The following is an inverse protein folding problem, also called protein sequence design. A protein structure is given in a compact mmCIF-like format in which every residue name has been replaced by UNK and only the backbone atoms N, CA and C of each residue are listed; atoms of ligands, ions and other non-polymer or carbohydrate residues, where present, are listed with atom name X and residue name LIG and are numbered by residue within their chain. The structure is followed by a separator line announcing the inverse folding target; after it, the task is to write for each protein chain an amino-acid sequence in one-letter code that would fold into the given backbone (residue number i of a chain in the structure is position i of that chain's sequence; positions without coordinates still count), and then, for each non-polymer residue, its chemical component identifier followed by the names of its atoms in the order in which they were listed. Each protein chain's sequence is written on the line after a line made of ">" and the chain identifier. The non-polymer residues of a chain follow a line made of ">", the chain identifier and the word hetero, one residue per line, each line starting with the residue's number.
data_IF_632861888661
#
_entry.id   IF_632861888661
#
_cell.length_a   1.000
_cell.length_b   1.000
_cell.length_c   1.000
_cell.angle_alpha   90.00
_cell.angle_beta   90.00
_cell.angle_gamma   90.00
#
_symmetry.space_group_name_H-M   'P 1'
#
loop_
_entity.id
_entity.type
_entity.pdbx_description
1 polymer ?
#
# COMPACT_ATOMS: atom_id res chain seq x y z
N UNK A 1 8.97 -15.75 -31.93
CA UNK A 1 7.76 -15.17 -30.54
C UNK A 1 8.44 -13.96 -29.73
N UNK A 2 8.43 -12.54 -30.11
CA UNK A 2 9.10 -12.10 -29.00
C UNK A 2 9.09 -11.59 -27.99
N UNK A 3 9.79 -12.53 -26.90
CA UNK A 3 9.83 -12.55 -25.59
C UNK A 3 9.91 -10.89 -24.74
N UNK A 4 8.42 -10.11 -24.31
CA UNK A 4 8.27 -9.20 -24.32
C UNK A 4 8.78 -9.14 -22.85
N UNK A 5 9.66 -8.25 -22.61
CA UNK A 5 9.98 -8.07 -21.03
C UNK A 5 9.89 -6.73 -20.12
N UNK A 6 9.39 -7.04 -18.78
CA UNK A 6 8.92 -5.81 -18.48
C UNK A 6 9.96 -4.19 -18.31
N UNK A 7 9.65 -3.29 -18.60
CA UNK A 7 10.65 -2.23 -18.97
C UNK A 7 9.64 -0.73 -19.01
N UNK A 8 10.42 0.05 -19.53
CA UNK A 8 9.78 1.16 -19.38
C UNK A 8 8.97 1.33 -20.27
N UNK A 9 7.57 2.13 -20.76
CA UNK A 9 6.79 2.07 -21.72
C UNK A 9 5.83 0.55 -22.14
N UNK A 10 5.97 -0.15 -20.99
CA UNK A 10 5.02 -0.99 -21.33
C UNK A 10 4.25 -1.31 -20.41
N UNK A 11 3.06 -1.67 -21.43
CA UNK A 11 1.37 -1.62 -20.38
C UNK A 11 1.97 -3.55 -20.29
N UNK A 12 1.44 -3.90 -18.81
CA UNK A 12 1.74 -5.06 -17.72
C UNK A 12 0.54 -5.52 -16.99
N UNK A 13 -0.05 -6.79 -17.74
CA UNK A 13 -1.02 -7.34 -16.76
C UNK A 13 -0.38 -8.30 -16.46
N UNK A 14 -0.69 -8.06 -14.49
CA UNK A 14 -0.61 -9.38 -13.49
C UNK A 14 -1.46 -9.56 -12.40
N UNK A 15 -1.14 -10.85 -11.88
CA UNK A 15 -1.98 -10.92 -10.25
C UNK A 15 -0.52 -10.41 -9.70
N UNK A 16 -1.41 -9.82 -8.75
CA UNK A 16 -0.43 -9.60 -7.15
C UNK A 16 -1.02 -9.93 -5.88
N UNK A 17 -0.42 -10.37 -4.66
CA UNK A 17 -0.88 -10.42 -3.44
C UNK A 17 0.64 -9.89 -2.45
N UNK A 18 0.02 -9.39 -1.75
CA UNK A 18 0.73 -8.95 -0.68
C UNK A 18 0.15 -9.45 1.17
N UNK A 19 1.38 -10.06 1.29
CA UNK A 19 1.07 -10.62 2.48
C UNK A 19 1.75 -10.67 3.56
N UNK A 20 1.56 -10.03 4.88
CA UNK A 20 2.37 -9.97 6.01
C UNK A 20 3.00 -11.44 6.09
N UNK A 21 4.09 -10.77 7.61
CA UNK A 21 5.21 -11.72 7.43
C UNK A 21 4.59 -12.75 8.50
N UNK A 22 2.84 -12.45 8.94
CA UNK A 22 2.14 -13.33 9.74
C UNK A 22 1.52 -14.62 8.99
N UNK A 23 1.82 -14.69 7.52
CA UNK A 23 0.76 -15.40 6.40
C UNK A 23 0.06 -14.45 5.99
N UNK A 24 -0.89 -13.60 6.95
CA UNK A 24 -2.35 -12.93 5.99
C UNK A 24 -2.00 -12.15 4.94
N UNK A 25 -2.98 -12.75 4.41
CA UNK A 25 -3.36 -11.84 2.71
C UNK A 25 -3.86 -10.38 3.12
N UNK A 26 -3.31 -9.43 2.93
CA UNK A 26 -3.57 -8.25 2.80
C UNK A 26 -4.22 -7.71 1.67
N UNK A 27 -3.73 -7.84 0.48
CA UNK A 27 -4.75 -7.58 -0.81
C UNK A 27 -3.95 -8.82 -1.91
N UNK A 28 -5.10 -8.98 -2.30
CA UNK A 28 -4.86 -9.92 -3.86
C UNK A 28 -5.73 -9.55 -5.16
N UNK A 29 -4.95 -9.78 -5.82
CA UNK A 29 -5.36 -9.40 -7.14
C UNK A 29 -6.02 -10.98 -7.99
N UNK A 30 -5.25 -12.23 -7.23
CA UNK A 30 -5.36 -13.70 -7.49
C UNK A 30 -7.11 -13.85 -7.41
N UNK A 31 -7.65 -13.48 -6.49
CA UNK A 31 -9.17 -13.97 -5.71
C UNK A 31 -9.85 -12.68 -6.77
N UNK A 32 -8.95 -11.85 -7.85
CA UNK A 32 -10.15 -10.62 -8.45
C UNK A 32 -9.70 -10.70 -10.16
N UNK A 33 -10.00 -10.00 -10.69
CA UNK A 33 -9.11 -9.25 -11.75
C UNK A 33 -8.07 -8.54 -11.62
N UNK A 34 -6.90 -9.01 -13.08
CA UNK A 34 -5.87 -8.97 -12.78
C UNK A 34 -5.44 -7.55 -13.02
N UNK A 35 -4.74 -6.61 -12.33
CA UNK A 35 -4.48 -5.60 -12.63
C UNK A 35 -3.46 -5.35 -14.16
N UNK A 36 -4.19 -4.02 -14.65
CA UNK A 36 -3.62 -3.77 -15.97
C UNK A 36 -2.80 -2.62 -15.24
N UNK A 37 -1.19 -2.10 -15.14
CA UNK A 37 -0.75 -0.85 -15.47
C UNK A 37 0.50 -0.45 -16.19
N UNK A 38 0.56 0.44 -16.71
CA UNK A 38 1.95 1.27 -17.35
C UNK A 38 3.11 1.09 -16.64
N UNK A 39 4.12 0.73 -16.84
CA UNK A 39 5.62 1.00 -16.19
C UNK A 39 5.78 1.99 -15.85
N UNK A 40 5.98 3.11 -15.18
CA UNK A 40 6.17 4.35 -15.38
C UNK A 40 5.47 5.32 -15.01
N UNK A 41 3.90 4.97 -14.87
CA UNK A 41 2.70 5.72 -14.38
C UNK A 41 2.20 5.87 -12.79
N UNK A 42 3.49 5.50 -12.51
CA UNK A 42 3.02 5.92 -10.78
C UNK A 42 2.04 4.91 -10.27
N UNK A 43 1.27 3.96 -10.74
CA UNK A 43 -0.14 3.32 -10.36
C UNK A 43 0.53 1.96 -9.58
N UNK A 44 2.19 1.76 -9.67
CA UNK A 44 2.50 0.79 -8.62
C UNK A 44 3.87 1.89 -7.95
N UNK A 45 3.83 1.03 -6.74
CA UNK A 45 5.54 1.84 -5.91
C UNK A 45 6.41 1.46 -6.71
N UNK A 46 7.29 2.53 -6.43
CA UNK A 46 8.79 2.56 -7.48
C UNK A 46 9.25 1.13 -6.60
N UNK A 47 9.64 1.01 -5.78
CA UNK A 47 10.06 -0.39 -5.08
C UNK A 47 9.41 -1.83 -5.85
N UNK A 48 8.05 -1.97 -5.94
CA UNK A 48 7.43 -3.18 -6.59
C UNK A 48 7.59 -3.28 -8.25
N UNK A 49 7.76 -1.72 -8.77
CA UNK A 49 7.77 -1.81 -10.30
C UNK A 49 9.13 -2.18 -10.53
N UNK A 50 10.14 -1.64 -9.62
CA UNK A 50 11.44 -2.08 -9.97
C UNK A 50 12.21 -3.68 -9.83
N UNK A 51 11.21 -4.43 -9.43
CA UNK A 51 10.80 -5.67 -8.66
C UNK A 51 10.58 -6.39 -10.02
N UNK A 52 9.86 -6.29 -10.91
CA UNK A 52 8.93 -6.29 -11.97
C UNK A 52 9.95 -6.22 -13.14
N UNK A 53 10.91 -5.53 -13.84
CA UNK A 53 11.57 -4.75 -14.52
C UNK A 53 12.25 -6.42 -14.98
N UNK A 54 12.36 -6.82 -16.09
CA UNK A 54 13.37 -7.77 -16.71
C UNK A 54 12.35 -8.93 -16.40
N UNK A 55 11.04 -9.02 -15.66
CA UNK A 55 10.02 -10.18 -16.03
C UNK A 55 9.35 -10.43 -17.43
N UNK A 56 8.91 -11.59 -17.71
CA UNK A 56 7.96 -11.69 -18.59
C UNK A 56 6.69 -12.11 -18.43
N UNK A 57 5.76 -12.27 -19.25
CA UNK A 57 4.59 -12.74 -19.78
C UNK A 57 4.82 -14.63 -19.47
N UNK A 58 4.19 -15.11 -18.27
CA UNK A 58 3.74 -16.39 -17.77
C UNK A 58 5.15 -16.66 -16.04
N UNK A 59 5.99 -15.46 -15.86
CA UNK A 59 6.73 -15.36 -14.57
C UNK A 59 5.89 -15.04 -13.03
N UNK A 60 6.34 -15.78 -12.25
CA UNK A 60 5.95 -15.65 -11.12
C UNK A 60 6.79 -15.60 -9.89
N UNK A 61 7.05 -14.70 -9.58
CA UNK A 61 7.80 -14.53 -8.62
C UNK A 61 7.19 -14.02 -6.84
N UNK A 62 7.83 -14.33 -5.68
CA UNK A 62 7.78 -14.01 -4.39
C UNK A 62 8.44 -13.14 -4.19
N UNK A 63 8.48 -12.09 -3.56
CA UNK A 63 10.11 -10.97 -2.98
C UNK A 63 9.55 -10.13 -1.84
N UNK A 64 10.26 -10.33 -1.07
CA UNK A 64 9.71 -9.43 0.42
C UNK A 64 10.48 -8.24 -0.16
N UNK A 65 9.57 -7.46 0.25
CA UNK A 65 9.82 -6.12 -0.10
C UNK A 65 9.49 -5.47 1.65
N UNK A 66 10.71 -4.47 1.42
CA UNK A 66 11.26 -3.93 3.17
C UNK A 66 10.03 -2.82 2.83
N UNK A 67 9.65 -2.39 3.71
CA UNK A 67 8.37 -1.42 4.45
C UNK A 67 8.41 0.18 2.89
N UNK A 68 9.68 0.18 2.53
CA UNK A 68 10.68 1.81 2.23
C UNK A 68 10.19 1.37 1.07
N UNK A 69 9.97 0.43 0.51
CA UNK A 69 9.67 0.13 -1.02
C UNK A 69 8.14 -0.54 -0.96
N UNK A 70 7.29 -0.72 -0.15
CA UNK A 70 6.14 -0.65 -0.18
C UNK A 70 5.69 0.16 0.19
N UNK A 71 4.78 0.57 1.54
CA UNK A 71 3.28 1.33 1.69
C UNK A 71 4.38 2.22 2.85
N UNK A 72 5.71 2.17 2.28
CA UNK A 72 7.29 3.30 3.33
C UNK A 72 6.88 2.98 5.21
N UNK A 73 7.74 3.52 5.71
CA UNK A 73 8.11 3.78 6.99
C UNK A 73 6.54 4.57 7.63
N UNK A 74 6.46 4.15 9.10
CA UNK A 74 5.55 4.79 9.51
C UNK A 74 6.42 6.66 9.75
N UNK A 75 5.40 7.60 8.89
CA UNK A 75 6.13 8.93 8.82
C UNK A 75 5.48 9.42 10.15
N UNK A 76 6.75 10.57 11.00
CA UNK A 76 6.09 10.98 12.16
C UNK A 76 5.22 12.32 11.98
N UNK A 77 5.22 12.77 10.05
CA UNK A 77 4.59 13.77 9.69
C UNK A 77 3.56 13.53 9.37
N UNK A 78 2.90 12.09 9.57
CA UNK A 78 1.62 11.88 9.56
C UNK A 78 1.16 11.78 10.74
N UNK A 79 1.39 11.78 11.98
CA UNK A 79 1.22 12.01 13.33
C UNK A 79 0.35 13.56 13.10
N UNK A 80 -0.51 13.81 13.42
CA UNK A 80 -1.25 14.59 13.56
C UNK A 80 -1.86 15.15 14.91
N UNK A 81 -1.59 16.52 15.80
CA UNK A 81 -2.48 16.55 16.73
C UNK A 81 -3.17 17.81 16.48
N UNK A 82 -4.68 16.68 16.98
CA UNK A 82 -6.39 17.83 16.84
C UNK A 82 -6.63 18.06 18.12
N UNK A 83 -7.67 18.92 18.24
CA UNK A 83 -8.26 19.46 19.47
C UNK A 83 -9.21 18.30 19.66
N UNK A 84 -9.20 18.19 21.07
CA UNK A 84 -10.08 17.09 21.98
C UNK A 84 -11.45 17.44 21.47
N UNK A 85 -12.02 18.87 21.11
CA UNK A 85 -13.16 19.41 20.51
C UNK A 85 -13.93 18.87 19.20
N UNK A 86 -13.28 18.33 18.30
CA UNK A 86 -13.38 17.26 17.15
C UNK A 86 -14.11 15.95 17.94
N UNK A 87 -13.33 15.58 18.50
CA UNK A 87 -13.85 14.20 19.23
C UNK A 87 -15.07 13.58 20.60
N UNK A 88 -15.43 15.26 20.57
CA UNK A 88 -16.70 15.42 21.71
C UNK A 88 -17.70 14.14 21.52
N UNK A 89 -17.90 13.76 22.01
CA UNK A 89 -19.30 12.67 22.07
C UNK A 89 -18.57 11.46 22.01
N UNK A 90 -16.79 11.29 21.52
CA UNK A 90 -16.54 10.17 21.39
C UNK A 90 -15.80 9.49 22.71
N UNK A 91 -15.81 8.00 22.48
CA UNK A 91 -15.25 7.49 23.79
C UNK A 91 -13.41 6.89 23.05
N UNK A 92 -12.40 7.81 23.44
CA UNK A 92 -11.04 7.83 22.70
C UNK A 92 -10.69 6.63 24.06
N UNK A 93 -9.67 5.91 22.98
CA UNK A 93 -8.76 5.07 23.67
C UNK A 93 -7.37 5.09 23.04
N UNK A 94 -6.42 4.36 23.63
CA UNK A 94 -4.59 4.50 22.80
C UNK A 94 -5.31 3.45 21.80
N UNK A 95 -4.52 3.10 20.46
CA UNK A 95 -5.12 2.05 19.46
C UNK A 95 -6.84 2.38 18.80
N UNK A 96 -7.37 3.33 19.27
CA UNK A 96 -8.63 3.33 18.65
C UNK A 96 -8.76 3.94 17.27
N UNK A 97 -9.30 3.09 16.39
CA UNK A 97 -9.17 3.63 14.51
C UNK A 97 -10.58 3.95 14.50
N UNK A 98 -10.24 5.53 14.11
CA UNK A 98 -11.23 6.30 13.78
C UNK A 98 -10.93 6.81 12.26
N UNK A 99 -12.28 6.68 11.50
CA UNK A 99 -12.37 7.15 9.82
C UNK A 99 -12.46 8.18 9.84
N UNK A 100 -11.23 9.09 9.25
CA UNK A 100 -11.87 11.13 9.06
C UNK A 100 -11.83 10.81 7.36
N UNK A 101 -12.41 11.92 7.24
CA UNK A 101 -12.80 12.11 5.91
C UNK A 101 -11.29 13.10 5.61
N UNK A 102 -10.85 12.84 3.95
CA UNK A 102 -9.47 13.74 3.45
C UNK A 102 -10.34 14.97 3.12
N UNK A 103 -9.61 15.81 2.48
CA UNK A 103 -9.32 16.46 1.98
C UNK A 103 -10.05 16.23 -0.05
N UNK A 104 -9.20 15.42 0.07
CA UNK A 104 -9.85 14.78 -1.58
C UNK A 104 -11.14 13.91 -1.55
N UNK A 105 -12.34 13.71 -0.40
CA UNK A 105 -13.10 13.10 0.15
C UNK A 105 -12.65 11.73 -0.26
N UNK A 106 -11.69 11.12 0.35
CA UNK A 106 -11.22 9.92 0.71
C UNK A 106 -11.40 9.46 2.21
N UNK A 107 -12.17 8.14 2.47
CA UNK A 107 -12.07 7.79 3.90
C UNK A 107 -10.47 7.26 3.84
N UNK A 108 -9.65 7.93 5.16
CA UNK A 108 -8.96 7.58 6.29
C UNK A 108 -8.37 7.07 7.32
N UNK A 109 -8.06 6.00 7.64
CA UNK A 109 -8.23 5.65 9.14
C UNK A 109 -7.09 6.36 9.73
N UNK A 110 -7.01 6.90 10.67
CA UNK A 110 -6.33 7.19 11.81
C UNK A 110 -6.45 6.59 13.04
N UNK A 111 -5.41 6.45 13.73
CA UNK A 111 -5.17 5.76 15.08
C UNK A 111 -4.87 6.00 16.08
N UNK A 112 -5.55 6.63 17.03
CA UNK A 112 -5.20 6.96 18.09
C UNK A 112 -3.95 6.95 19.27
N UNK A 113 -3.20 7.66 18.80
CA UNK A 113 -1.53 7.45 19.93
C UNK A 113 -1.46 7.75 20.94
N UNK A 114 -2.42 8.83 21.52
CA UNK A 114 -2.54 9.27 22.83
C UNK A 114 -3.33 10.55 23.01
N UNK A 115 -3.93 11.01 23.98
CA UNK A 115 -4.66 12.07 24.10
C UNK A 115 -4.63 12.69 25.60
N UNK A 116 -4.90 13.65 26.05
CA UNK A 116 -4.95 14.37 26.85
C UNK A 116 -6.36 15.48 26.91
N UNK A 117 -6.68 16.09 27.86
CA UNK A 117 -8.28 16.59 28.07
C UNK A 117 -7.83 18.37 27.33
N UNK A 118 -6.93 18.66 26.28
CA UNK A 118 -6.91 19.74 25.26
C UNK A 118 -6.65 19.08 23.51
N UNK A 119 -6.22 17.82 23.44
CA UNK A 119 -5.73 17.62 22.70
C UNK A 119 -5.63 15.70 22.32
N UNK A 120 -5.82 15.15 20.84
CA UNK A 120 -5.58 14.00 20.83
C UNK A 120 -4.59 13.72 19.79
N UNK A 121 -3.59 13.36 19.96
CA UNK A 121 -2.56 12.70 19.05
C UNK A 121 -2.86 11.43 18.11
N UNK A 122 -3.49 11.52 16.70
CA UNK A 122 -3.60 10.88 16.23
C UNK A 122 -2.79 10.20 14.85
N UNK A 123 -2.61 9.14 14.62
CA UNK A 123 -1.37 8.30 13.24
C UNK A 123 -2.34 8.42 12.32
N UNK A 124 -1.82 8.79 11.40
CA UNK A 124 -2.26 8.66 9.97
C UNK A 124 -1.92 7.76 9.19
N UNK A 125 -0.75 6.89 9.30
CA UNK A 125 0.04 6.05 8.73
C UNK A 125 -0.58 5.30 8.56
N UNK A 126 -0.61 4.61 6.86
CA UNK A 126 -1.06 3.34 6.71
C UNK A 126 -1.10 2.45 7.46
N UNK A 127 -1.85 1.01 7.74
CA UNK A 127 -2.07 -0.30 8.81
C UNK A 127 -0.54 -0.79 8.35
N UNK A 128 -0.44 -0.94 7.27
CA UNK A 128 1.21 -1.49 6.45
C UNK A 128 2.24 -1.09 6.65
N UNK A 129 2.33 0.51 7.12
CA UNK A 129 3.34 1.19 6.91
C UNK A 129 4.65 0.39 8.04
N UNK A 130 5.70 0.59 7.62
CA UNK A 130 6.85 0.12 8.72
C UNK A 130 6.55 -1.63 8.59
N UNK A 131 5.93 -2.26 8.37
CA UNK A 131 5.77 -3.82 8.13
C UNK A 131 6.51 -4.37 7.00
N UNK A 132 7.04 -5.65 7.18
CA UNK A 132 7.63 -6.79 5.79
C UNK A 132 6.87 -7.07 5.20
N UNK A 133 6.35 -6.77 4.59
CA UNK A 133 5.76 -7.36 3.42
C UNK A 133 6.44 -8.66 2.41
N UNK A 134 5.51 -9.32 2.20
CA UNK A 134 5.29 -10.06 0.93
C UNK A 134 5.01 -10.04 -0.48
N UNK A 135 5.74 -9.94 -1.36
CA UNK A 135 5.16 -9.17 -2.25
C UNK A 135 5.24 -10.49 -3.80
N UNK A 136 3.97 -11.60 -3.80
CA UNK A 136 3.60 -12.17 -4.70
C UNK A 136 2.92 -11.55 -5.98
N UNK A 137 3.81 -12.17 -7.27
CA UNK A 137 3.52 -11.52 -8.48
C UNK A 137 3.57 -12.09 -9.56
N UNK A 138 2.45 -12.34 -10.29
CA UNK A 138 2.44 -13.23 -11.37
C UNK A 138 1.97 -12.52 -12.68
N UNK A 139 3.19 -12.70 -13.82
CA UNK A 139 2.73 -11.95 -14.91
C UNK A 139 2.30 -12.36 -16.20
N UNK A 140 0.72 -11.95 -16.30
CA UNK A 140 0.03 -12.64 -17.34
C UNK A 140 0.48 -12.30 -18.86
N UNK A 141 0.64 -11.10 -19.30
CA UNK A 141 0.55 -10.40 -20.03
C UNK A 141 1.64 -8.98 -20.56
N UNK A 142 2.73 -8.94 -20.99
CA UNK A 142 3.49 -7.86 -21.36
C UNK A 142 2.86 -7.05 -23.07
N UNK A 143 2.43 -6.11 -22.96
CA UNK A 143 2.44 -5.21 -24.47
C UNK A 143 3.25 -4.06 -24.62
N UNK A 144 3.46 -3.71 -25.70
CA UNK A 144 4.46 -2.20 -25.85
C UNK A 144 3.26 -1.29 -26.35
N UNK A 145 3.47 -0.35 -25.75
CA UNK A 145 2.13 0.73 -25.78
C UNK A 145 3.03 2.02 -26.73
#
# INVERSE_FOLDING_TARGET
>A
MTELRIGPDREVTLHFAIKLDSGDVVDSTFDRRPATFRVGDGNLLPGFELSLYGLKAGDKRALPIAPEQGFGRPNPQNVQVMPRGQFEGMELSEGLMVIFNDAASGEMPGVVKSFDDQQVTVDFNHPLAGRDLTFEVEILEVRAV
#
